data_IF_593685468304
#
_entry.id   IF_593685468304
#
_cell.length_a   1.000
_cell.length_b   1.000
_cell.length_c   1.000
_cell.angle_alpha   90.00
_cell.angle_beta   90.00
_cell.angle_gamma   90.00
#
_symmetry.space_group_name_H-M   'P 1'
#
loop_
_entity.id
_entity.type
_entity.pdbx_description
1 polymer ?
#
# COMPACT_ATOMS: atom_id res chain seq x y z
N UNK A 1 -30.07 42.32 11.83
CA UNK A 1 -28.34 42.39 11.58
C UNK A 1 -27.80 41.31 12.37
N UNK A 2 -28.00 40.13 12.39
CA UNK A 2 -27.39 38.93 13.10
C UNK A 2 -26.13 38.29 11.96
N UNK A 3 -24.83 38.77 12.62
CA UNK A 3 -23.39 38.41 12.19
C UNK A 3 -23.43 36.80 12.16
N UNK A 4 -23.52 36.42 10.86
CA UNK A 4 -22.92 35.03 10.65
C UNK A 4 -21.43 34.73 10.67
N UNK A 5 -21.50 33.75 11.90
CA UNK A 5 -20.55 33.47 12.27
C UNK A 5 -19.59 32.97 11.53
N UNK A 6 -18.52 32.76 10.42
CA UNK A 6 -17.87 32.57 9.80
C UNK A 6 -17.13 30.81 10.42
N UNK A 7 -17.67 30.00 9.88
CA UNK A 7 -17.44 28.94 10.51
C UNK A 7 -15.47 28.72 9.75
N UNK A 8 -14.81 28.74 10.70
CA UNK A 8 -13.36 28.38 11.08
C UNK A 8 -13.01 26.97 9.83
N UNK A 9 -11.97 26.93 8.36
CA UNK A 9 -12.22 26.19 8.23
C UNK A 9 -11.33 25.11 9.50
N UNK A 10 -11.56 23.62 9.31
CA UNK A 10 -11.55 22.37 10.45
C UNK A 10 -10.32 22.00 9.76
N UNK A 11 -9.02 21.91 11.17
CA UNK A 11 -7.80 21.62 11.17
C UNK A 11 -7.46 20.17 10.08
N UNK A 12 -6.48 20.38 9.22
CA UNK A 12 -5.69 19.58 9.03
C UNK A 12 -5.87 18.30 8.85
N UNK A 13 -5.79 17.92 10.32
CA UNK A 13 -5.87 16.58 11.43
C UNK A 13 -7.00 15.89 11.10
N UNK A 14 -8.04 16.68 10.18
CA UNK A 14 -9.78 16.06 10.82
C UNK A 14 -9.59 15.00 9.98
N UNK A 15 -8.75 14.28 9.03
CA UNK A 15 -8.61 13.34 8.13
C UNK A 15 -8.22 12.19 8.97
N UNK A 16 -7.52 12.52 9.86
CA UNK A 16 -6.27 11.23 10.77
C UNK A 16 -7.28 10.66 11.66
N UNK A 17 -7.77 11.63 12.71
CA UNK A 17 -9.06 11.51 13.63
C UNK A 17 -10.33 10.89 12.59
N UNK A 18 -10.54 11.06 11.76
CA UNK A 18 -11.55 10.44 11.55
C UNK A 18 -11.49 8.96 10.93
N UNK A 19 -10.42 8.43 10.76
CA UNK A 19 -9.77 7.15 10.34
C UNK A 19 -9.89 6.48 11.54
N UNK A 20 -8.95 7.07 12.75
CA UNK A 20 -8.69 6.53 13.73
C UNK A 20 -10.04 6.09 14.38
N UNK A 21 -10.86 7.26 14.59
CA UNK A 21 -12.26 6.98 15.39
C UNK A 21 -12.58 5.71 14.08
N UNK A 22 -12.45 5.38 13.78
CA UNK A 22 -13.18 4.30 12.43
C UNK A 22 -12.69 2.72 12.77
N UNK A 23 -11.35 2.70 13.86
CA UNK A 23 -10.60 1.81 13.55
C UNK A 23 -10.74 0.75 14.83
N UNK A 24 -10.69 1.40 15.56
CA UNK A 24 -10.46 0.67 17.33
C UNK A 24 -11.36 0.02 18.10
N UNK A 25 -12.72 0.76 18.09
CA UNK A 25 -13.74 -0.19 19.20
C UNK A 25 -15.28 -0.36 18.41
N UNK A 26 -15.07 -0.62 17.08
CA UNK A 26 -16.49 -0.66 16.87
C UNK A 26 -16.92 -2.12 16.59
N UNK A 27 -18.18 -2.98 16.88
CA UNK A 27 -18.30 -3.78 16.73
C UNK A 27 -18.55 -4.98 15.47
N UNK A 28 -18.66 -4.22 14.82
CA UNK A 28 -19.40 -4.74 12.87
C UNK A 28 -17.64 -4.13 11.94
N UNK A 29 -16.49 -3.53 12.62
CA UNK A 29 -15.50 -3.68 12.22
C UNK A 29 -14.18 -4.84 12.42
N UNK A 30 -14.51 -5.95 11.73
CA UNK A 30 -12.87 -6.79 11.83
C UNK A 30 -12.29 -6.97 10.82
N UNK A 31 -11.46 -6.27 10.88
CA UNK A 31 -10.15 -6.64 9.80
C UNK A 31 -10.27 -7.74 9.03
N UNK A 32 -10.29 -8.78 9.76
CA UNK A 32 -10.11 -10.11 8.94
C UNK A 32 -11.13 -10.62 8.49
N UNK A 33 -12.57 -10.44 8.53
CA UNK A 33 -13.67 -10.42 8.04
C UNK A 33 -13.89 -9.49 6.80
N UNK A 34 -13.43 -8.45 6.53
CA UNK A 34 -13.04 -7.30 5.73
C UNK A 34 -12.29 -7.92 4.41
N UNK A 35 -11.04 -8.73 4.96
CA UNK A 35 -10.09 -9.49 4.33
C UNK A 35 -11.23 -10.59 3.14
N UNK A 36 -12.00 -10.81 3.80
CA UNK A 36 -12.61 -12.12 3.29
C UNK A 36 -13.59 -11.97 2.67
N UNK A 37 -14.28 -10.89 2.78
CA UNK A 37 -15.00 -10.35 2.26
C UNK A 37 -14.17 -9.88 0.59
N UNK A 38 -13.19 -9.40 0.83
CA UNK A 38 -12.35 -8.63 -0.81
C UNK A 38 -11.48 -9.91 -1.19
N UNK A 39 -11.39 -10.89 -0.39
CA UNK A 39 -11.03 -12.29 -1.52
C UNK A 39 -12.03 -13.02 -2.25
N UNK A 40 -13.00 -12.92 -1.72
CA UNK A 40 -14.47 -13.15 -2.40
C UNK A 40 -14.86 -12.73 -3.49
N UNK A 41 -13.98 -11.10 -3.54
CA UNK A 41 -14.87 -10.42 -4.70
C UNK A 41 -13.42 -10.48 -6.40
N UNK A 42 -12.36 -11.52 -5.78
CA UNK A 42 -11.14 -11.69 -6.19
C UNK A 42 -11.75 -12.57 -8.05
N UNK A 43 -11.50 -11.66 -9.08
CA UNK A 43 -11.41 -12.71 -10.25
C UNK A 43 -11.39 -14.07 -10.43
N UNK A 44 -11.76 -14.67 -11.15
CA UNK A 44 -10.96 -15.85 -12.07
C UNK A 44 -9.45 -16.11 -11.70
N UNK A 45 -8.87 -17.04 -11.43
CA UNK A 45 -7.24 -17.21 -11.27
C UNK A 45 -6.93 -16.76 -12.95
N UNK A 46 -7.29 -17.36 -14.12
CA UNK A 46 -7.15 -17.02 -15.76
C UNK A 46 -7.28 -15.44 -15.73
N UNK A 47 -7.84 -14.79 -15.36
CA UNK A 47 -8.56 -13.00 -15.12
C UNK A 47 -7.68 -12.77 -14.65
N UNK A 48 -7.08 -13.08 -13.53
CA UNK A 48 -6.16 -12.30 -12.79
C UNK A 48 -4.37 -12.45 -13.26
N UNK A 49 -4.53 -13.40 -13.98
CA UNK A 49 -3.40 -13.50 -14.97
C UNK A 49 -3.31 -12.58 -16.08
N UNK A 50 -4.13 -12.62 -16.90
CA UNK A 50 -4.01 -12.11 -18.13
C UNK A 50 -4.48 -10.58 -17.73
N UNK A 51 -5.11 -9.66 -16.69
CA UNK A 51 -5.08 -8.86 -15.88
C UNK A 51 -3.50 -7.92 -15.72
N UNK A 52 -2.76 -8.74 -14.62
CA UNK A 52 -1.15 -8.97 -14.59
C UNK A 52 -0.46 -8.19 -15.88
N UNK A 53 -1.43 -8.91 -16.68
CA UNK A 53 0.11 -9.27 -17.97
C UNK A 53 -0.33 -8.09 -18.66
N UNK A 54 -1.54 -7.62 -18.83
CA UNK A 54 -2.06 -6.26 -19.29
C UNK A 54 -1.33 -5.15 -18.94
N UNK A 55 -1.28 -4.88 -17.44
CA UNK A 55 -0.52 -4.24 -16.77
C UNK A 55 0.98 -3.88 -17.00
N UNK A 56 1.69 -4.80 -16.55
CA UNK A 56 2.65 -5.60 -17.19
C UNK A 56 3.98 -4.58 -18.47
N UNK A 57 2.26 -5.12 -19.72
CA UNK A 57 2.52 -4.71 -21.13
C UNK A 57 2.71 -3.51 -21.44
N UNK A 58 1.43 -2.99 -21.21
CA UNK A 58 0.59 -1.32 -21.26
C UNK A 58 1.36 -0.19 -20.26
N UNK A 59 1.28 -0.31 -19.12
CA UNK A 59 1.06 0.32 -17.93
C UNK A 59 2.42 0.59 -16.89
N UNK A 60 3.45 0.21 -17.04
CA UNK A 60 4.70 0.06 -16.27
C UNK A 60 5.32 1.12 -17.02
N UNK A 61 5.03 1.87 -18.04
CA UNK A 61 6.06 2.62 -18.45
C UNK A 61 6.45 3.53 -17.87
N UNK A 62 5.54 4.62 -17.06
CA UNK A 62 6.26 5.97 -16.69
C UNK A 62 7.03 5.13 -14.83
N UNK A 63 6.51 3.84 -14.57
CA UNK A 63 6.31 3.64 -13.00
C UNK A 63 6.10 2.21 -12.72
N UNK A 64 6.73 1.50 -12.04
CA UNK A 64 6.76 0.30 -11.79
C UNK A 64 6.61 -0.18 -9.81
N UNK A 65 5.59 0.38 -9.25
CA UNK A 65 6.28 0.07 -8.14
C UNK A 65 6.30 -1.07 -7.85
N UNK A 66 5.69 -2.53 -8.00
CA UNK A 66 5.94 -3.97 -8.66
C UNK A 66 6.52 -4.38 -9.68
N UNK A 67 6.98 -5.61 -9.23
CA UNK A 67 7.50 -6.65 -9.87
C UNK A 67 6.51 -7.45 -10.38
N UNK A 68 6.94 -8.14 -11.60
CA UNK A 68 6.35 -8.85 -11.78
C UNK A 68 5.99 -10.35 -11.16
N UNK A 69 7.42 -10.72 -10.56
CA UNK A 69 7.70 -11.61 -9.36
C UNK A 69 7.21 -11.89 -7.94
N UNK A 70 6.81 -10.31 -8.06
CA UNK A 70 6.11 -9.75 -6.61
C UNK A 70 5.05 -10.38 -6.80
N UNK A 71 3.90 -9.31 -8.29
CA UNK A 71 2.64 -9.41 -8.40
C UNK A 71 2.22 -11.37 -8.37
N UNK A 72 3.63 -12.42 -8.65
CA UNK A 72 2.89 -13.50 -8.74
C UNK A 72 3.07 -14.45 -7.67
N UNK A 73 3.73 -13.88 -7.13
CA UNK A 73 3.91 -14.63 -5.44
C UNK A 73 2.56 -13.56 -4.74
N UNK A 74 1.98 -12.77 -4.78
CA UNK A 74 0.76 -11.96 -4.35
C UNK A 74 -0.15 -12.69 -5.06
N UNK A 75 -0.59 -13.51 -6.11
CA UNK A 75 -1.23 -13.92 -6.74
C UNK A 75 -1.81 -15.30 -6.11
N UNK A 76 0.26 -16.09 -6.19
CA UNK A 76 -0.32 -16.82 -5.29
C UNK A 76 -0.76 -17.22 -4.50
N UNK A 77 -0.31 -16.16 -3.56
CA UNK A 77 -0.81 -16.04 -2.07
C UNK A 77 -2.03 -15.91 -2.09
N UNK A 78 -3.00 -14.87 -2.47
CA UNK A 78 -4.31 -14.79 -3.13
C UNK A 78 -5.03 -16.11 -3.14
N UNK A 79 -4.81 -16.83 -4.03
CA UNK A 79 -5.55 -18.25 -4.20
C UNK A 79 -4.72 -19.36 -3.59
N UNK A 80 -4.01 -19.72 -2.68
CA UNK A 80 -3.52 -20.40 -2.12
C UNK A 80 -4.28 -20.98 -0.74
N UNK A 81 -5.21 -20.76 -0.63
CA UNK A 81 -6.14 -21.06 0.18
C UNK A 81 -7.77 -21.28 -0.61
N UNK A 82 -8.07 -22.22 -0.59
CA UNK A 82 -10.08 -22.77 -0.91
C UNK A 82 -10.75 -21.98 0.29
N UNK A 83 -10.32 -22.16 1.55
CA UNK A 83 -10.80 -21.79 2.68
C UNK A 83 -10.72 -20.40 3.21
N UNK A 84 -11.25 -19.10 2.85
CA UNK A 84 -11.77 -17.84 3.06
C UNK A 84 -10.43 -17.75 3.58
N UNK A 85 -9.67 -17.96 4.57
CA UNK A 85 -8.45 -17.49 5.09
C UNK A 85 -7.90 -16.61 4.13
N UNK A 86 -7.96 -15.03 4.48
CA UNK A 86 -6.67 -14.37 4.10
C UNK A 86 -5.63 -14.50 3.96
N UNK A 87 -4.57 -15.06 3.22
CA UNK A 87 -3.03 -15.33 3.48
C UNK A 87 -2.63 -13.78 2.36
N UNK A 88 -3.04 -13.00 2.20
CA UNK A 88 -2.82 -11.46 2.29
C UNK A 88 -3.01 -11.15 3.20
N UNK A 89 -2.26 -9.67 3.49
CA UNK A 89 -2.57 -8.95 4.36
C UNK A 89 -3.52 -8.20 3.29
N UNK A 90 -4.89 -7.03 4.33
CA UNK A 90 -4.89 -6.06 3.49
C UNK A 90 -4.70 -5.11 2.32
N UNK A 91 -2.91 -4.55 2.88
CA UNK A 91 -2.70 -3.44 1.96
C UNK A 91 -1.81 -4.44 0.72
N UNK A 92 -1.91 -5.73 0.75
CA UNK A 92 -1.40 -6.55 -0.20
C UNK A 92 -2.47 -6.74 -1.41
N UNK A 93 -3.57 -6.85 -0.92
CA UNK A 93 -4.73 -7.21 -1.59
C UNK A 93 -5.11 -5.95 -2.42
N UNK A 94 -5.46 -4.86 -1.97
CA UNK A 94 -5.05 -2.96 -2.26
C UNK A 94 -4.14 -2.88 -3.40
N UNK A 95 -2.74 -3.79 -3.12
CA UNK A 95 -1.92 -4.01 -4.69
C UNK A 95 -2.64 -4.43 -5.47
N UNK A 96 -3.21 -5.98 -5.88
CA UNK A 96 -3.72 -6.47 -6.68
C UNK A 96 -4.70 -5.56 -6.99
N UNK A 97 -5.83 -5.14 -6.30
CA UNK A 97 -6.80 -4.61 -6.78
C UNK A 97 -6.53 -2.76 -7.78
N UNK A 98 -4.99 -2.57 -6.87
CA UNK A 98 -4.69 -1.92 -7.71
C UNK A 98 -4.06 -1.70 -9.18
N UNK A 99 -3.42 -3.18 -8.82
CA UNK A 99 -2.69 -3.65 -10.30
C UNK A 99 -3.99 -3.71 -11.38
N UNK A 100 -4.95 -4.55 -11.07
CA UNK A 100 -6.32 -4.92 -12.03
C UNK A 100 -7.14 -3.56 -12.20
N UNK A 101 -7.29 -2.76 -11.11
CA UNK A 101 -7.59 -0.88 -11.92
C UNK A 101 -6.65 -0.73 -13.12
N UNK A 102 -5.91 -0.50 -13.24
CA UNK A 102 -4.75 0.03 -13.81
C UNK A 102 -4.51 -1.01 -15.23
N UNK A 103 -4.94 -2.16 -15.02
CA UNK A 103 -4.45 -3.14 -16.38
C UNK A 103 -5.77 -2.75 -16.78
N UNK A 104 -6.96 -2.74 -16.14
CA UNK A 104 -8.61 -2.56 -17.07
C UNK A 104 -7.98 -0.46 -17.89
N UNK A 105 -7.45 0.02 -16.99
CA UNK A 105 -7.71 1.66 -17.65
C UNK A 105 -6.55 1.58 -18.64
N UNK A 106 -5.48 0.83 -18.83
CA UNK A 106 -4.79 0.76 -20.05
C UNK A 106 -4.86 -0.51 -21.46
N UNK A 107 -5.96 -1.27 -20.80
CA UNK A 107 -6.84 -2.41 -21.84
C UNK A 107 -6.86 -1.46 -23.36
N UNK A 108 -6.78 -1.91 -24.25
CA UNK A 108 -6.88 -1.13 -25.37
C UNK A 108 -8.29 -2.00 -25.71
N UNK A 109 -8.82 -2.92 -25.64
CA UNK A 109 -9.81 -3.71 -25.61
C UNK A 109 -11.30 -3.38 -25.37
N UNK A 110 -11.22 -2.13 -23.91
CA UNK A 110 -12.17 -1.78 -23.31
C UNK A 110 -12.47 -0.47 -23.85
N UNK A 111 -13.58 0.14 -23.27
CA UNK A 111 -13.90 1.60 -23.33
C UNK A 111 -12.72 2.35 -22.37
N UNK A 112 -12.58 3.97 -22.47
CA UNK A 112 -11.29 4.91 -21.70
C UNK A 112 -12.78 4.67 -20.78
N UNK A 113 -11.59 4.70 -19.66
CA UNK A 113 -12.44 4.87 -17.92
C UNK A 113 -13.54 4.20 -17.87
N UNK A 114 -13.82 2.52 -18.52
CA UNK A 114 -14.18 1.80 -17.77
C UNK A 114 -14.64 1.96 -16.46
N UNK A 115 -16.17 1.26 -16.43
CA UNK A 115 -16.53 0.71 -15.02
C UNK A 115 -15.70 -0.22 -14.32
N UNK A 116 -14.86 -1.15 -15.07
CA UNK A 116 -14.30 -2.14 -14.44
C UNK A 116 -12.54 -1.92 -13.79
N UNK A 117 -12.65 -1.17 -14.81
CA UNK A 117 -11.51 -0.26 -13.54
C UNK A 117 -11.82 0.61 -12.33
N UNK A 118 -12.72 1.51 -12.40
CA UNK A 118 -13.41 2.11 -11.14
C UNK A 118 -13.60 1.19 -9.94
N UNK A 119 -14.11 0.15 -10.64
CA UNK A 119 -14.75 -0.95 -9.60
C UNK A 119 -13.66 -1.97 -9.02
N UNK A 120 -12.76 -2.44 -9.61
CA UNK A 120 -11.06 -2.55 -8.93
C UNK A 120 -10.51 -1.67 -8.16
N UNK A 121 -10.31 0.10 -8.65
CA UNK A 121 -10.15 0.59 -7.89
C UNK A 121 -10.90 1.02 -6.48
N UNK A 122 -12.23 0.99 -6.38
CA UNK A 122 -12.82 0.98 -4.80
C UNK A 122 -12.84 -0.24 -4.08
N UNK A 123 -12.52 -1.10 -5.01
CA UNK A 123 -11.85 -2.48 -4.15
C UNK A 123 -10.15 -2.07 -3.31
N UNK A 124 -9.51 -1.38 -4.41
CA UNK A 124 -8.27 -1.53 -3.78
C UNK A 124 -8.05 -0.27 -2.55
N UNK A 125 -9.34 1.00 -2.63
CA UNK A 125 -9.03 1.64 -1.40
C UNK A 125 -9.90 1.41 -0.61
N UNK A 126 -10.63 0.40 -0.17
CA UNK A 126 -11.73 -0.51 0.51
C UNK A 126 -10.72 -1.07 1.26
N UNK A 127 -9.76 -1.93 0.26
CA UNK A 127 -8.53 -2.73 0.95
C UNK A 127 -7.84 -2.21 1.68
N UNK A 128 -6.84 -0.49 1.35
CA UNK A 128 -6.32 0.22 1.67
C UNK A 128 -6.83 0.74 3.24
N UNK A 129 -8.03 0.95 2.90
CA UNK A 129 -9.14 1.05 4.79
C UNK A 129 -9.34 0.09 5.71
N UNK A 130 -8.96 -0.90 5.19
CA UNK A 130 -9.19 -1.73 6.38
C UNK A 130 -8.08 -2.07 7.22
N UNK A 131 -6.89 -1.33 6.88
CA UNK A 131 -6.20 -1.17 8.23
C UNK A 131 -5.97 -0.19 7.96
N UNK A 132 -5.33 0.75 9.04
CA UNK A 132 -4.88 1.99 9.18
C UNK A 132 -2.82 1.87 8.10
N UNK A 133 -3.07 2.98 7.25
CA UNK A 133 -1.99 2.56 6.30
C UNK A 133 -0.46 3.57 7.45
N UNK A 134 -0.80 4.67 8.42
CA UNK A 134 0.29 5.15 9.34
C UNK A 134 0.69 3.77 10.41
N UNK A 135 -0.23 2.95 11.21
CA UNK A 135 0.19 2.12 11.60
C UNK A 135 0.38 1.14 11.76
N UNK A 136 0.79 0.62 10.88
CA UNK A 136 1.33 -1.06 10.54
C UNK A 136 1.50 -0.79 9.04
N UNK A 137 2.76 0.26 8.63
CA UNK A 137 3.45 0.92 7.42
C UNK A 137 3.97 -0.59 7.29
N UNK A 138 3.31 -1.11 6.34
CA UNK A 138 4.28 -2.54 4.78
C UNK A 138 4.53 -1.94 3.77
N UNK A 139 5.67 -2.60 3.12
CA UNK A 139 6.01 -2.37 1.77
C UNK A 139 4.71 -2.88 0.85
N UNK A 140 3.91 -3.58 0.96
CA UNK A 140 2.72 -3.27 0.50
C UNK A 140 1.77 -1.71 0.66
N UNK A 141 1.92 -1.58 1.89
CA UNK A 141 1.30 -0.15 2.08
C UNK A 141 1.76 0.97 1.07
N UNK A 142 3.22 1.01 0.84
CA UNK A 142 3.64 2.05 -0.20
C UNK A 142 3.03 1.80 -1.75
N UNK A 143 3.40 0.46 -1.56
CA UNK A 143 3.40 -0.29 -3.39
C UNK A 143 1.45 0.36 -3.94
N UNK A 144 0.62 0.41 -2.76
CA UNK A 144 -0.64 0.60 -2.65
C UNK A 144 -1.47 1.74 -2.84
N UNK A 145 -0.38 2.84 -2.29
CA UNK A 145 -0.59 3.99 -2.88
C UNK A 145 0.04 4.95 -3.71
N UNK A 146 0.93 4.03 -4.18
CA UNK A 146 1.53 4.30 -5.08
C UNK A 146 1.00 4.22 -6.41
N UNK A 147 0.42 2.82 -6.72
CA UNK A 147 -0.44 2.37 -7.79
C UNK A 147 -2.20 3.06 -7.27
N UNK A 148 -2.79 3.54 -6.47
CA UNK A 148 -3.55 4.32 -6.57
C UNK A 148 -2.92 6.23 -6.74
N UNK A 149 -2.16 6.67 -6.91
CA UNK A 149 -1.76 7.58 -7.40
C UNK A 149 -1.71 7.69 -9.01
N UNK A 150 -0.94 6.41 -9.27
CA UNK A 150 -1.09 6.41 -10.90
C UNK A 150 -2.44 6.46 -11.36
N UNK A 151 -3.33 5.54 -10.76
CA UNK A 151 -5.11 5.72 -11.44
C UNK A 151 -5.76 7.33 -11.19
N UNK A 152 -5.80 7.72 -10.05
CA UNK A 152 -5.91 9.08 -9.85
C UNK A 152 -5.46 9.80 -11.16
N UNK A 153 -4.21 9.86 -11.95
CA UNK A 153 -2.90 10.64 -12.62
C UNK A 153 -3.81 9.74 -13.72
N UNK A 154 -4.10 8.92 -14.08
CA UNK A 154 -4.70 8.19 -15.38
C UNK A 154 -6.08 8.43 -15.65
N UNK A 155 -6.63 8.14 -14.73
CA UNK A 155 -8.04 7.52 -14.50
C UNK A 155 -9.39 9.08 -14.82
N UNK A 156 -8.73 9.85 -15.63
CA UNK A 156 -9.15 10.97 -16.52
C UNK A 156 -10.07 11.56 -15.91
N UNK A 157 -10.94 12.61 -16.71
CA UNK A 157 -11.13 14.16 -15.94
C UNK A 157 -11.96 13.82 -14.80
N UNK A 158 -12.70 12.93 -14.21
CA UNK A 158 -12.95 12.96 -12.73
C UNK A 158 -12.50 12.84 -11.64
N UNK A 159 -10.83 12.74 -11.79
CA UNK A 159 -9.93 13.02 -10.46
C UNK A 159 -9.11 13.97 -10.75
N UNK A 160 -8.90 14.43 -9.70
CA UNK A 160 -7.74 15.65 -9.33
C UNK A 160 -6.30 15.14 -9.25
N UNK A 161 -5.73 16.48 -10.11
CA UNK A 161 -4.09 15.73 -9.70
C UNK A 161 -3.58 15.88 -8.45
N UNK A 162 -4.30 17.00 -7.65
CA UNK A 162 -3.95 16.92 -6.16
C UNK A 162 -4.70 15.72 -5.45
N UNK A 163 -5.22 15.49 -5.38
CA UNK A 163 -5.45 14.07 -5.06
C UNK A 163 -4.54 12.61 -5.20
N UNK A 164 -3.70 12.48 -6.79
CA UNK A 164 -2.52 11.96 -7.01
C UNK A 164 -1.16 12.50 -6.32
N UNK A 165 -1.31 13.55 -6.34
CA UNK A 165 -0.20 14.53 -5.24
C UNK A 165 -0.57 14.08 -3.59
N UNK A 166 -1.24 14.07 -2.93
CA UNK A 166 -1.26 13.53 -1.21
C UNK A 166 -1.57 12.65 -1.44
N UNK A 167 -1.44 11.18 -2.43
CA UNK A 167 -1.33 9.96 -2.81
C UNK A 167 0.02 9.77 -2.30
N UNK A 168 0.90 10.25 -3.08
CA UNK A 168 2.13 10.43 -3.43
C UNK A 168 2.81 10.77 -2.02
N UNK A 169 2.59 11.68 -1.63
CA UNK A 169 2.95 12.39 -0.60
C UNK A 169 3.14 11.47 0.61
N UNK A 170 1.29 10.92 1.31
CA UNK A 170 1.41 9.62 1.98
C UNK A 170 2.63 8.23 1.83
N UNK A 171 2.04 8.27 0.68
CA UNK A 171 3.41 6.90 0.27
C UNK A 171 4.98 7.20 0.68
N UNK A 172 5.43 8.67 0.27
CA UNK A 172 6.75 9.05 0.36
C UNK A 172 6.95 9.21 2.39
N UNK A 173 6.08 9.35 2.76
CA UNK A 173 5.79 9.56 4.13
C UNK A 173 5.90 8.20 5.31
N UNK A 174 5.40 7.01 4.68
CA UNK A 174 5.54 5.92 4.70
C UNK A 174 6.39 5.20 4.82
N UNK A 175 6.94 5.11 3.29
CA UNK A 175 8.11 4.86 2.87
C UNK A 175 9.60 5.07 3.86
N UNK A 176 9.44 6.45 4.00
CA UNK A 176 10.47 6.76 5.50
C UNK A 176 9.86 5.96 6.39
N UNK A 177 8.94 5.79 6.87
CA UNK A 177 8.76 4.95 8.60
C UNK A 177 9.05 3.36 8.05
N UNK A 178 8.95 2.90 6.84
CA UNK A 178 9.29 1.31 6.68
C UNK A 178 10.90 1.12 6.99
N UNK A 179 11.42 2.27 5.79
CA UNK A 179 13.30 2.62 5.88
C UNK A 179 13.73 2.54 7.67
N UNK A 180 12.81 3.41 8.22
CA UNK A 180 13.71 3.69 9.60
C UNK A 180 13.24 2.33 10.18
N UNK A 181 12.31 1.79 10.51
CA UNK A 181 11.88 0.36 11.36
C UNK A 181 13.63 -0.72 10.54
N UNK A 182 13.45 -1.07 9.22
CA UNK A 182 14.46 -1.84 8.58
C UNK A 182 15.70 -1.53 9.59
N UNK A 183 15.86 -0.42 9.35
CA UNK A 183 17.23 -0.10 10.00
C UNK A 183 17.53 0.01 10.80
N UNK A 184 16.66 0.47 11.87
CA UNK A 184 16.67 0.27 13.71
C UNK A 184 16.67 -1.49 13.92
N UNK A 185 16.07 -2.46 12.80
CA UNK A 185 16.32 -3.57 13.12
C UNK A 185 17.71 -4.40 12.63
N UNK A 186 18.53 -4.03 11.76
CA UNK A 186 19.28 -4.37 11.22
C UNK A 186 20.18 -3.84 12.41
N UNK A 187 20.66 -2.72 12.80
CA UNK A 187 21.35 -2.25 14.07
C UNK A 187 21.34 -2.98 15.43
N UNK A 188 19.84 -3.49 15.49
CA UNK A 188 19.89 -4.42 16.40
C UNK A 188 20.21 -5.83 16.59
N UNK A 189 20.48 -6.04 15.12
CA UNK A 189 20.89 -7.32 14.90
C UNK A 189 22.45 -7.26 14.68
N UNK A 190 22.83 -6.27 14.58
CA UNK A 190 24.19 -5.94 14.33
C UNK A 190 25.08 -6.08 15.56
N UNK A 191 24.02 -5.12 16.47
CA UNK A 191 25.06 -4.76 17.81
C UNK A 191 24.67 -5.93 18.92
N UNK A 192 24.06 -7.02 18.81
CA UNK A 192 24.36 -8.23 19.23
C UNK A 192 25.03 -9.16 18.69
N UNK A 193 26.19 -8.89 17.87
CA UNK A 193 26.93 -9.63 17.18
C UNK A 193 28.62 -9.53 17.78
N UNK A 194 28.97 -8.60 18.24
CA UNK A 194 30.30 -8.28 18.73
C UNK A 194 30.40 -7.85 19.70
N UNK A 195 30.46 -8.64 21.10
CA UNK A 195 31.05 -8.73 22.12
C UNK A 195 32.60 -9.62 22.05
N UNK A 196 33.13 -9.63 21.16
CA UNK A 196 34.54 -10.00 21.08
C UNK A 196 35.73 -9.15 21.35
N UNK A 197 36.44 -8.35 22.34
CA UNK A 197 37.41 -8.00 22.51
C UNK A 197 38.62 -7.42 21.54
N UNK A 198 38.43 -6.39 21.03
CA UNK A 198 39.45 -5.37 20.45
C UNK A 198 40.41 -5.20 21.28
N UNK A 199 41.65 -6.52 22.01
CA UNK A 199 42.65 -6.35 22.43
C UNK A 199 43.66 -5.76 22.27
N UNK A 200 43.80 -4.10 22.03
CA UNK A 200 44.84 -3.30 21.90
C UNK A 200 46.61 -3.92 22.22
N UNK A 201 47.09 -4.07 21.32
CA UNK A 201 48.76 -4.75 22.16
C UNK A 201 49.37 -3.88 22.95
N UNK A 202 49.27 -3.80 23.97
CA UNK A 202 50.45 -3.21 24.96
C UNK A 202 51.50 -2.78 24.36
N UNK A 203 52.43 -1.71 24.18
CA UNK A 203 53.02 -1.32 23.34
C UNK A 203 54.45 -1.07 24.65
N UNK A 204 55.13 -2.17 25.24
CA UNK A 204 55.94 -1.61 26.16
C UNK A 204 57.29 -0.37 25.89
N UNK A 205 57.48 -0.21 26.89
CA UNK A 205 58.15 0.95 26.68
C UNK A 205 59.89 1.04 26.98
N UNK A 206 60.43 1.32 25.41
CA UNK A 206 62.09 1.05 25.74
C UNK A 206 63.11 1.47 26.55
N UNK A 207 63.69 1.00 27.49
CA UNK A 207 65.00 1.23 28.36
C UNK A 207 65.91 1.24 27.56
N UNK A 208 66.20 2.58 28.01
CA UNK A 208 67.87 3.48 27.84
C UNK A 208 68.84 3.05 27.23
#
# INVERSE_FOLDING_TARGET
>A
MEGSTLQDPPPINTFTHAIDAFSADHPFWDPFHACVMLCIRLPSHAHVIQLASIYFRNGCWSSSPILPSEIDELITQAYASPQLLPKCSAHQLAVLYGVFALAALVDLDLPRYNAQALHFFDLARAALAVVSVFDYPETATVQALALASLFLSHGGPRFSMEGAWNMISMASHVCQKVRLSLTFELGLRMGTGNSRLITVPSRAPASH
#
